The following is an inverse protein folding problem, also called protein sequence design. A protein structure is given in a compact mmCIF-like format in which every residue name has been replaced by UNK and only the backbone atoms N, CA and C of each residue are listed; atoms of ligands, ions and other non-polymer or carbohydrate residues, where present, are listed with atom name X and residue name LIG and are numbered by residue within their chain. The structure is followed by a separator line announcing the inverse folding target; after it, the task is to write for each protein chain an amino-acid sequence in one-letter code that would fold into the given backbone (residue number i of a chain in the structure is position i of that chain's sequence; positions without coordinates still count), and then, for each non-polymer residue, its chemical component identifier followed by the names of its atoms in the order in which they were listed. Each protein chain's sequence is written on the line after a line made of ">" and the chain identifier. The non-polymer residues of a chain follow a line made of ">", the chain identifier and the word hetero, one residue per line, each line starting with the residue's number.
data_IF_457814705366
#
_entry.id   IF_457814705366
#
_cell.length_a   1.000
_cell.length_b   1.000
_cell.length_c   1.000
_cell.angle_alpha   90.00
_cell.angle_beta   90.00
_cell.angle_gamma   90.00
#
_symmetry.space_group_name_H-M   'P 1'
#
loop_
_entity.id
_entity.type
_entity.pdbx_description
1 polymer ?
#
# COMPACT_ATOMS: atom_id res chain seq x y z
N UNK A 1 -5.81 -23.01 15.19
CA UNK A 1 -4.87 -22.90 15.28
C UNK A 1 -3.96 -21.88 14.61
N UNK A 2 -4.75 -20.81 13.76
CA UNK A 2 -4.02 -19.70 12.79
C UNK A 2 -3.77 -18.37 13.94
N UNK A 3 -4.78 -17.89 15.34
CA UNK A 3 -4.75 -16.87 15.90
C UNK A 3 -3.56 -17.21 16.88
N UNK A 4 -2.82 -17.85 17.38
CA UNK A 4 -1.49 -17.92 17.97
C UNK A 4 -0.54 -16.95 17.01
N UNK A 5 -0.29 -17.55 16.00
CA UNK A 5 0.74 -17.17 15.07
C UNK A 5 0.49 -15.85 14.62
N UNK A 6 -0.65 -15.01 14.36
CA UNK A 6 -0.83 -14.09 13.84
C UNK A 6 -0.79 -13.28 15.26
N UNK A 7 -0.98 -13.74 16.18
CA UNK A 7 -0.91 -12.72 17.48
C UNK A 7 0.85 -12.20 17.49
N UNK A 8 1.52 -13.35 17.56
CA UNK A 8 2.89 -12.95 17.65
C UNK A 8 3.77 -12.05 16.87
N UNK A 9 3.26 -12.54 15.15
CA UNK A 9 3.47 -11.74 13.72
C UNK A 9 2.97 -10.31 14.35
N UNK A 10 1.89 -9.88 14.46
CA UNK A 10 1.11 -8.56 14.77
C UNK A 10 1.95 -7.64 15.59
N UNK A 11 2.32 -8.79 16.86
CA UNK A 11 3.11 -8.26 17.75
C UNK A 11 4.08 -7.52 17.32
N UNK A 12 5.43 -8.73 16.58
CA UNK A 12 6.11 -7.99 16.11
C UNK A 12 6.40 -6.53 14.87
N UNK A 13 4.98 -6.61 13.95
CA UNK A 13 5.07 -5.82 12.99
C UNK A 13 4.78 -4.40 13.54
N UNK A 14 3.88 -4.68 14.66
CA UNK A 14 3.32 -3.52 15.20
C UNK A 14 4.42 -2.55 16.10
N UNK A 15 5.56 -3.39 16.41
CA UNK A 15 6.79 -2.66 17.01
C UNK A 15 7.68 -1.53 15.96
N UNK A 16 7.04 -2.13 14.19
CA UNK A 16 7.73 -1.06 13.33
C UNK A 16 6.58 0.15 12.85
N UNK A 17 5.44 0.33 14.01
CA UNK A 17 4.19 0.71 13.39
C UNK A 17 4.69 2.28 12.73
N UNK A 18 5.39 2.93 13.44
CA UNK A 18 5.96 3.82 12.76
C UNK A 18 6.89 4.23 11.38
N UNK A 19 7.23 3.01 10.85
CA UNK A 19 7.32 2.55 9.79
C UNK A 19 6.56 2.29 8.75
N UNK A 20 5.54 1.86 9.45
CA UNK A 20 4.37 1.26 8.28
C UNK A 20 3.54 2.32 8.12
N UNK A 21 3.42 3.47 9.21
CA UNK A 21 2.64 4.58 9.06
C UNK A 21 3.26 5.41 8.02
N UNK A 22 4.65 5.33 7.83
CA UNK A 22 5.27 5.84 7.25
C UNK A 22 5.52 5.48 5.04
N UNK A 23 5.20 4.25 5.51
CA UNK A 23 5.15 3.65 4.18
C UNK A 23 3.85 4.13 3.64
N UNK A 24 2.94 3.89 4.16
CA UNK A 24 1.14 4.03 3.85
C UNK A 24 1.49 5.17 3.88
N UNK A 25 1.97 6.42 4.17
CA UNK A 25 1.65 7.66 3.89
C UNK A 25 2.63 8.11 2.27
N UNK A 26 3.29 7.28 2.49
CA UNK A 26 4.17 7.44 0.95
C UNK A 26 3.81 6.26 0.04
N UNK A 27 2.98 5.57 0.10
CA UNK A 27 2.59 4.92 -0.82
C UNK A 27 0.74 5.28 -1.44
N UNK A 28 0.48 6.03 -0.31
CA UNK A 28 -0.87 6.50 -0.77
C UNK A 28 -0.50 7.71 -1.17
N UNK A 29 0.58 9.04 -1.33
CA UNK A 29 0.93 9.98 -1.88
C UNK A 29 1.21 9.47 -3.12
N UNK A 30 1.81 8.47 -3.05
CA UNK A 30 2.34 8.13 -5.03
C UNK A 30 1.56 7.35 -5.70
N UNK A 31 0.34 6.66 -4.64
CA UNK A 31 -1.08 6.19 -5.32
C UNK A 31 -2.22 7.25 -6.06
N UNK A 32 -1.93 8.75 -5.65
CA UNK A 32 -2.73 9.56 -6.38
C UNK A 32 -2.18 10.53 -6.87
N UNK A 33 -0.61 10.81 -7.16
CA UNK A 33 0.17 11.09 -7.68
C UNK A 33 -0.09 10.35 -9.06
N UNK A 34 -0.33 9.13 -8.96
CA UNK A 34 -0.23 7.61 -10.27
C UNK A 34 -1.43 7.80 -10.80
N UNK A 35 -2.59 8.13 -10.33
CA UNK A 35 -3.79 8.19 -10.54
C UNK A 35 -3.90 9.50 -11.46
N UNK A 36 -4.01 10.73 -10.81
CA UNK A 36 -3.63 11.87 -11.37
C UNK A 36 -2.71 11.31 -12.48
N UNK A 37 -1.54 11.15 -13.01
CA UNK A 37 -1.12 10.98 -14.04
C UNK A 37 -1.56 10.66 -14.92
N UNK A 38 -2.50 9.03 -14.52
CA UNK A 38 -3.36 8.51 -15.74
C UNK A 38 -4.02 9.35 -16.80
N UNK A 39 -4.97 10.80 -15.91
CA UNK A 39 -5.59 11.14 -16.57
C UNK A 39 -5.01 12.28 -18.01
N UNK A 40 -3.42 12.15 -18.06
CA UNK A 40 -2.70 12.69 -18.98
C UNK A 40 -1.74 11.54 -19.65
N UNK A 41 -2.05 10.51 -20.00
CA UNK A 41 -2.03 9.01 -20.50
C UNK A 41 -2.51 8.99 -21.41
N UNK A 42 -2.21 8.86 -22.58
CA UNK A 42 -2.84 7.90 -23.97
C UNK A 42 -2.83 6.70 -23.69
N UNK A 43 -4.56 6.24 -22.94
CA UNK A 43 -4.64 4.80 -23.43
C UNK A 43 -4.10 3.85 -24.70
N UNK A 44 -3.36 2.93 -24.52
CA UNK A 44 -3.12 1.86 -25.01
C UNK A 44 -0.97 1.94 -24.98
N UNK A 45 -0.49 2.90 -24.53
CA UNK A 45 1.29 3.10 -24.55
C UNK A 45 1.48 2.32 -23.56
N UNK A 46 2.24 1.73 -23.55
CA UNK A 46 3.58 0.84 -22.42
C UNK A 46 3.53 1.23 -21.27
N UNK A 47 3.34 2.87 -21.08
CA UNK A 47 3.31 3.73 -19.93
C UNK A 47 2.39 3.74 -19.64
N UNK A 48 0.46 3.84 -19.64
CA UNK A 48 -0.69 3.58 -19.00
C UNK A 48 -0.54 2.08 -18.76
N UNK A 49 -0.26 1.13 -19.68
CA UNK A 49 -0.57 -0.23 -18.51
C UNK A 49 0.58 -0.14 -17.12
N UNK A 50 1.61 0.23 -17.25
CA UNK A 50 2.55 0.33 -16.23
C UNK A 50 2.23 1.19 -14.93
N UNK A 51 1.34 2.18 -15.57
CA UNK A 51 0.59 2.91 -14.24
C UNK A 51 -0.41 2.54 -13.96
N UNK A 52 -0.86 1.59 -14.41
CA UNK A 52 -2.38 1.11 -14.25
C UNK A 52 -1.94 0.09 -13.39
N UNK A 53 -1.03 -0.91 -13.54
CA UNK A 53 -0.54 -1.80 -13.10
C UNK A 53 0.33 -1.05 -11.34
N UNK A 54 0.96 -0.20 -11.41
CA UNK A 54 1.85 0.26 -10.72
C UNK A 54 0.34 0.88 -9.36
N UNK A 55 -0.95 1.32 -10.07
CA UNK A 55 -1.77 1.59 -8.80
C UNK A 55 -2.44 0.57 -8.54
N UNK A 56 -2.09 -0.47 -9.05
CA UNK A 56 -3.19 -2.01 -8.33
C UNK A 56 -2.24 -2.37 -7.75
N UNK A 57 -0.67 -2.36 -7.83
CA UNK A 57 0.32 -2.83 -6.60
C UNK A 57 0.07 -1.76 -5.37
N UNK A 58 0.03 -0.18 -5.72
CA UNK A 58 0.11 0.42 -4.42
C UNK A 58 -0.95 0.52 -3.76
N UNK A 59 -2.42 0.08 -4.64
CA UNK A 59 -3.43 0.08 -3.65
C UNK A 59 -3.42 -0.95 -2.92
N UNK A 60 -2.98 -2.73 -3.33
CA UNK A 60 -2.76 -3.60 -2.54
C UNK A 60 -1.85 -3.39 -1.31
N UNK A 61 -0.77 -2.41 -1.56
CA UNK A 61 0.13 -2.50 -0.55
C UNK A 61 -0.57 -1.21 0.66
N UNK A 62 -0.99 -0.18 -0.02
CA UNK A 62 -1.56 0.59 1.14
C UNK A 62 -2.93 0.30 1.87
N UNK A 63 -3.47 -0.87 1.75
CA UNK A 63 -5.07 -1.68 2.19
C UNK A 63 -4.01 -2.81 2.98
N UNK A 64 -3.11 -3.13 2.80
CA UNK A 64 -2.64 -3.89 3.66
C UNK A 64 -2.00 -3.88 4.81
N UNK A 65 -1.04 -2.57 4.36
CA UNK A 65 -0.03 -1.64 5.26
C UNK A 65 -1.65 -0.99 6.24
N UNK A 66 -2.11 -0.11 5.86
CA UNK A 66 -3.38 0.28 6.50
C UNK A 66 -4.39 -0.12 7.00
N UNK A 67 -4.52 -1.50 6.89
CA UNK A 67 -5.24 -2.90 7.76
C UNK A 67 -3.98 -3.38 9.11
N UNK A 68 -2.90 -2.93 8.93
CA UNK A 68 -1.74 -3.36 10.30
C UNK A 68 -1.48 -2.30 10.90
N UNK A 69 -1.97 -0.84 10.46
CA UNK A 69 -2.14 0.36 11.21
C UNK A 69 -3.19 0.56 12.01
N UNK A 70 -4.22 0.14 11.32
CA UNK A 70 -5.69 0.35 12.14
C UNK A 70 -5.55 -0.81 13.30
N UNK A 71 -4.69 -2.13 13.14
CA UNK A 71 -4.49 -3.47 13.94
C UNK A 71 -3.73 -2.87 14.98
N UNK A 72 -2.93 -1.90 14.83
CA UNK A 72 -1.78 -1.77 15.87
C UNK A 72 -1.48 -0.68 16.58
N UNK A 73 -2.12 0.39 16.09
CA UNK A 73 -2.33 1.18 16.46
C UNK A 73 -3.99 1.54 17.02
#
# INVERSE_FOLDING_TARGET
>A
MSERFSKSLLDHICDYEDQLKTIFYLSAAVLVLSVLSLFGLEPGTATYVVTVLNIVGLSTLTLVTGFFVVKCG
#
